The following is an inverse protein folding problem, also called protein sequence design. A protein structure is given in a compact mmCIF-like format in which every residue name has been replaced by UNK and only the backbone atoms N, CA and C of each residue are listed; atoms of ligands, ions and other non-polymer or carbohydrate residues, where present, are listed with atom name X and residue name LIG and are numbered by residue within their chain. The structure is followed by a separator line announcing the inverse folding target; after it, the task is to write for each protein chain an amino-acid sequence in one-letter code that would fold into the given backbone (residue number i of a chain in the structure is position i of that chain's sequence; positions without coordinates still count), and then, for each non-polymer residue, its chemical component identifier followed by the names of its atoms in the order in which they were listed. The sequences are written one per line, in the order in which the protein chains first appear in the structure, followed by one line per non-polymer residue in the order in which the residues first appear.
data_IF_573928561756
#
_entry.id   IF_573928561756
#
_cell.length_a   1.000
_cell.length_b   1.000
_cell.length_c   1.000
_cell.angle_alpha   90.00
_cell.angle_beta   90.00
_cell.angle_gamma   90.00
#
_symmetry.space_group_name_H-M   'P 1'
#
loop_
_entity.id
_entity.type
_entity.pdbx_description
1 polymer ?
#
# COMPACT_ATOMS: atom_id res chain seq x y z
N UNK A 1 58.40 44.94 23.77
CA UNK A 1 57.05 44.25 24.00
C UNK A 1 56.30 43.57 22.81
N UNK A 2 56.32 42.15 22.99
CA UNK A 2 55.78 41.76 21.88
C UNK A 2 54.62 41.20 22.14
N UNK A 3 53.58 41.57 21.24
CA UNK A 3 51.87 41.10 21.17
C UNK A 3 52.01 40.04 20.65
N UNK A 4 51.55 38.82 21.62
CA UNK A 4 51.66 37.37 20.84
C UNK A 4 50.01 37.39 20.44
N UNK A 5 49.48 37.37 19.62
CA UNK A 5 48.01 36.74 18.20
C UNK A 5 48.30 35.54 18.81
N UNK A 6 46.70 35.35 19.69
CA UNK A 6 46.35 33.88 19.75
C UNK A 6 45.31 33.71 18.86
N UNK A 7 45.56 33.01 17.30
CA UNK A 7 44.49 32.72 16.61
C UNK A 7 43.35 31.66 17.04
N UNK A 8 42.25 31.58 17.39
CA UNK A 8 41.01 30.11 17.96
C UNK A 8 40.55 30.03 16.53
N UNK A 9 40.89 29.16 16.05
CA UNK A 9 40.13 28.30 15.07
C UNK A 9 39.19 27.51 15.48
N UNK A 10 37.92 27.78 15.50
CA UNK A 10 36.50 27.46 15.74
C UNK A 10 36.35 26.12 14.77
N UNK A 11 36.45 25.03 14.72
CA UNK A 11 35.88 23.81 14.21
C UNK A 11 34.97 24.02 14.15
N UNK A 12 33.92 24.51 13.23
CA UNK A 12 32.69 23.80 13.25
C UNK A 12 32.46 22.68 12.85
N UNK A 13 31.20 21.90 13.79
CA UNK A 13 31.25 20.48 13.01
C UNK A 13 29.73 20.90 12.64
N UNK A 14 29.76 20.09 11.69
CA UNK A 14 28.50 20.05 10.40
C UNK A 14 28.08 18.79 10.69
N UNK A 15 26.78 18.74 11.72
CA UNK A 15 26.16 17.41 11.66
C UNK A 15 25.03 17.04 10.68
N UNK A 16 25.47 16.65 9.90
CA UNK A 16 24.73 15.93 8.98
C UNK A 16 23.92 14.80 9.17
N UNK A 17 22.91 15.71 9.37
CA UNK A 17 21.23 14.76 9.92
C UNK A 17 21.10 14.28 8.72
N UNK A 18 21.17 12.79 8.27
CA UNK A 18 20.86 11.54 7.85
C UNK A 18 19.45 11.86 8.07
N UNK A 19 18.56 12.42 7.15
CA UNK A 19 16.79 12.14 7.62
C UNK A 19 16.84 10.67 6.76
N UNK A 20 16.88 9.87 7.83
CA UNK A 20 16.10 8.53 7.38
C UNK A 20 15.17 8.48 6.65
N UNK A 21 14.68 8.61 5.85
CA UNK A 21 13.54 8.63 4.87
C UNK A 21 13.23 7.26 5.13
N UNK A 22 12.23 7.48 6.14
CA UNK A 22 11.50 6.26 6.07
C UNK A 22 10.34 6.13 4.97
N UNK A 23 10.85 4.74 4.19
CA UNK A 23 10.38 4.44 3.32
C UNK A 23 9.02 3.83 3.71
N UNK A 24 7.91 5.05 3.19
CA UNK A 24 6.25 5.43 3.80
C UNK A 24 5.71 4.45 2.61
N UNK A 25 6.20 3.49 1.69
CA UNK A 25 6.25 3.31 0.18
C UNK A 25 5.42 1.35 0.69
N UNK A 26 4.36 1.22 0.43
CA UNK A 26 3.16 0.14 0.99
C UNK A 26 2.86 -0.48 -0.16
N UNK A 27 2.99 -2.05 -0.02
CA UNK A 27 2.52 -2.70 -1.04
C UNK A 27 1.65 -4.22 -0.71
N UNK A 28 1.07 -5.30 -1.05
CA UNK A 28 0.44 -6.10 -1.05
C UNK A 28 1.98 -6.95 -0.73
N UNK A 29 1.66 -8.42 -0.15
CA UNK A 29 3.46 -9.19 -0.38
C UNK A 29 2.45 -10.55 -0.49
N UNK A 30 1.09 -10.88 0.36
CA UNK A 30 0.39 -12.08 0.08
C UNK A 30 -1.32 -11.75 0.42
N UNK A 31 -1.76 -12.40 -0.90
CA UNK A 31 -1.40 -13.13 -2.13
C UNK A 31 -0.73 -11.88 -2.96
N UNK A 32 0.93 -12.47 -3.98
CA UNK A 32 1.43 -11.79 -4.02
C UNK A 32 1.13 -11.17 -5.71
N UNK A 33 1.00 -9.72 -5.72
CA UNK A 33 0.64 -9.03 -6.92
C UNK A 33 1.87 -9.50 -8.08
N UNK A 34 1.60 -9.53 -9.10
CA UNK A 34 2.66 -9.36 -10.42
C UNK A 34 2.56 -8.08 -10.61
N UNK A 35 3.89 -7.37 -11.07
CA UNK A 35 4.22 -5.69 -10.82
C UNK A 35 4.83 -5.88 -12.79
N UNK A 36 4.43 -4.49 -12.75
CA UNK A 36 4.40 -4.20 -13.78
C UNK A 36 6.01 -3.41 -14.19
N UNK A 37 6.76 -3.47 -13.62
CA UNK A 37 8.00 -2.91 -12.93
C UNK A 37 8.84 -3.71 -12.20
N UNK A 38 10.29 -4.12 -12.65
CA UNK A 38 10.74 -4.32 -11.99
C UNK A 38 11.85 -3.39 -10.84
N UNK A 39 11.70 -2.24 -10.85
CA UNK A 39 12.14 -1.44 -10.41
C UNK A 39 11.91 -0.82 -9.04
N UNK A 40 12.31 -1.46 -7.99
CA UNK A 40 12.33 -1.83 -6.05
C UNK A 40 11.18 -0.48 -5.77
N UNK A 41 11.98 0.63 -6.26
CA UNK A 41 11.44 2.27 -5.59
C UNK A 41 10.23 2.44 -6.34
N UNK A 42 9.73 2.23 -7.60
CA UNK A 42 8.52 2.01 -8.52
C UNK A 42 7.52 0.92 -7.59
N UNK A 43 7.81 -0.20 -7.74
CA UNK A 43 6.92 -1.11 -7.22
C UNK A 43 6.39 -0.51 -5.97
N UNK A 44 7.07 0.46 -4.86
CA UNK A 44 7.01 0.12 -3.66
C UNK A 44 6.06 1.63 -3.46
N UNK A 45 5.74 2.56 -4.75
CA UNK A 45 5.91 4.31 -4.64
C UNK A 45 4.14 4.24 -4.53
N UNK A 46 3.53 5.06 -4.02
CA UNK A 46 2.18 5.42 -4.25
C UNK A 46 1.63 6.08 -5.73
N UNK A 47 0.82 5.50 -5.59
CA UNK A 47 -0.21 5.62 -7.35
C UNK A 47 0.23 7.44 -7.61
N UNK A 48 -0.45 8.02 -6.67
CA UNK A 48 -0.70 9.70 -6.79
C UNK A 48 -0.39 10.45 -5.15
N UNK A 49 -0.39 11.45 -5.53
CA UNK A 49 -0.62 12.24 -4.27
C UNK A 49 -1.61 13.57 -4.30
N UNK A 50 -2.47 13.22 -3.38
CA UNK A 50 -3.58 14.62 -3.42
C UNK A 50 -3.12 15.75 -2.38
N UNK A 51 -3.26 16.78 -2.87
CA UNK A 51 -3.22 17.95 -1.79
C UNK A 51 -4.44 18.69 -1.94
N UNK A 52 -4.47 19.36 -0.83
CA UNK A 52 -5.12 19.93 -0.52
C UNK A 52 -7.08 19.72 -0.88
N UNK A 53 -6.66 18.94 -0.52
CA UNK A 53 -8.44 18.63 -0.77
C UNK A 53 -9.33 19.00 -0.23
N UNK A 54 -9.17 19.82 0.92
CA UNK A 54 -10.16 20.34 1.88
C UNK A 54 -10.40 19.22 3.31
N UNK A 55 -9.17 18.60 3.43
CA UNK A 55 -9.36 17.36 4.16
C UNK A 55 -7.84 17.23 4.97
N UNK A 56 -7.74 17.18 6.78
CA UNK A 56 -6.53 16.81 7.02
C UNK A 56 -6.17 15.62 7.97
N UNK A 57 -6.88 15.91 8.19
CA UNK A 57 -7.13 13.70 9.30
C UNK A 57 -8.16 12.51 8.07
N UNK A 58 -7.70 11.46 8.74
CA UNK A 58 -8.39 10.47 8.60
C UNK A 58 -9.89 10.56 8.63
N UNK A 59 -10.07 11.19 10.02
CA UNK A 59 -11.56 11.44 10.53
C UNK A 59 -12.30 12.78 9.12
N UNK A 60 -11.62 13.78 9.42
CA UNK A 60 -11.86 14.57 8.00
C UNK A 60 -12.31 14.18 6.99
N UNK A 61 -11.62 13.16 5.99
CA UNK A 61 -11.84 12.44 4.84
C UNK A 61 -13.20 11.22 5.18
N UNK A 62 -12.78 10.87 5.88
CA UNK A 62 -14.18 9.95 6.22
C UNK A 62 -15.60 10.96 6.36
N UNK A 63 -15.34 12.05 6.91
CA UNK A 63 -16.56 12.89 6.55
C UNK A 63 -16.79 13.87 5.21
N UNK A 64 -15.79 14.52 4.84
CA UNK A 64 -15.65 14.89 3.53
C UNK A 64 -15.94 13.98 2.57
N UNK A 65 -15.73 12.22 2.33
CA UNK A 65 -15.65 11.64 1.84
C UNK A 65 -17.40 11.08 1.35
N UNK A 66 -18.32 11.03 2.58
CA UNK A 66 -19.59 11.18 2.78
C UNK A 66 -20.49 11.69 1.96
N UNK A 67 -20.34 13.29 2.30
CA UNK A 67 -20.71 14.40 2.15
C UNK A 67 -20.58 14.76 0.62
N UNK A 68 -19.69 14.25 0.07
CA UNK A 68 -18.98 14.36 -1.57
C UNK A 68 -19.44 13.11 -2.38
N UNK A 69 -20.47 12.16 -1.76
CA UNK A 69 -21.39 10.95 -2.70
C UNK A 69 -20.31 9.79 -3.15
N UNK A 70 -19.04 9.95 -2.46
CA UNK A 70 -18.13 8.37 -2.37
C UNK A 70 -18.67 7.55 -1.19
N UNK A 71 -19.38 6.37 -1.55
CA UNK A 71 -19.84 5.28 -0.47
C UNK A 71 -18.99 4.70 0.34
N UNK A 72 -17.37 4.26 -0.61
CA UNK A 72 -16.35 3.80 -0.25
C UNK A 72 -15.28 4.43 -0.64
N UNK A 73 -13.98 4.13 -0.32
CA UNK A 73 -12.59 4.28 -0.54
C UNK A 73 -12.14 4.02 -1.96
N UNK A 74 -12.99 2.98 -2.71
CA UNK A 74 -12.62 2.31 -3.93
C UNK A 74 -13.70 3.23 -4.82
N UNK A 75 -14.56 4.28 -4.30
CA UNK A 75 -15.69 5.09 -5.04
C UNK A 75 -14.90 6.24 -5.36
N UNK A 76 -14.24 6.76 -4.05
CA UNK A 76 -13.27 7.66 -4.18
C UNK A 76 -12.19 7.75 -4.78
N UNK A 77 -11.64 6.74 -4.67
CA UNK A 77 -10.33 6.04 -5.85
C UNK A 77 -10.29 6.62 -7.25
N UNK A 78 -11.51 5.39 -7.73
CA UNK A 78 -11.96 5.66 -9.12
C UNK A 78 -12.77 6.69 -9.68
N UNK A 79 -13.35 7.43 -8.86
CA UNK A 79 -14.49 9.07 -9.41
C UNK A 79 -13.48 10.01 -9.41
N UNK A 80 -12.63 10.21 -7.93
CA UNK A 80 -11.93 11.62 -8.29
C UNK A 80 -11.24 11.48 -9.33
N UNK A 81 -10.81 13.09 -9.73
CA UNK A 81 -9.91 13.67 -10.38
C UNK A 81 -8.49 13.57 -9.74
N UNK A 82 -7.52 13.15 -10.33
CA UNK A 82 -6.28 13.35 -10.08
C UNK A 82 -5.09 12.38 -10.91
N UNK A 83 -3.87 12.98 -11.35
CA UNK A 83 -3.27 12.43 -11.94
C UNK A 83 -2.37 11.37 -11.64
N UNK A 84 -1.95 10.04 -12.27
CA UNK A 84 -1.62 8.61 -11.79
C UNK A 84 0.47 9.17 -11.96
N UNK A 85 1.06 8.78 -11.24
CA UNK A 85 2.30 8.39 -11.54
C UNK A 85 2.49 7.94 -12.72
N UNK A 86 3.90 8.40 -13.10
CA UNK A 86 4.82 7.48 -14.98
C UNK A 86 4.68 6.35 -14.47
N UNK A 87 4.00 5.78 -15.62
CA UNK A 87 3.91 3.61 -15.50
C UNK A 87 2.58 2.98 -14.77
N UNK A 88 2.18 3.95 -13.86
CA UNK A 88 0.89 3.29 -12.81
C UNK A 88 -0.60 3.43 -13.68
N UNK A 89 -0.91 2.35 -13.61
CA UNK A 89 -2.31 1.84 -14.20
C UNK A 89 -3.15 2.70 -12.83
N UNK A 90 -4.55 3.23 -13.13
CA UNK A 90 -5.54 4.16 -12.34
C UNK A 90 -5.77 3.02 -11.82
N UNK A 91 -6.49 1.84 -11.88
CA UNK A 91 -7.25 1.07 -10.88
C UNK A 91 -6.17 -0.21 -10.53
N UNK A 92 -5.00 -0.33 -10.59
CA UNK A 92 -4.22 -1.15 -9.77
C UNK A 92 -2.64 -0.81 -9.54
N UNK A 93 -2.66 0.83 -9.78
CA UNK A 93 -1.10 1.28 -9.43
C UNK A 93 -0.16 0.15 -10.19
N UNK A 94 0.92 -0.15 -9.69
CA UNK A 94 2.06 -0.26 -10.51
C UNK A 94 1.67 -2.25 -10.74
N UNK A 95 0.76 -3.06 -10.29
CA UNK A 95 0.33 -4.23 -10.19
C UNK A 95 -0.39 -4.45 -11.97
N UNK A 96 -0.20 -5.58 -11.93
CA UNK A 96 -0.99 -6.48 -13.45
C UNK A 96 -1.90 -7.23 -13.00
N UNK A 97 -3.23 -6.57 -13.39
CA UNK A 97 -4.55 -7.49 -13.51
C UNK A 97 -4.40 -8.55 -13.81
N UNK A 98 -4.03 -8.92 -15.09
CA UNK A 98 -3.36 -10.18 -15.86
C UNK A 98 -2.22 -10.50 -15.64
N UNK A 99 -1.71 -10.57 -13.97
CA UNK A 99 -0.85 -11.14 -14.22
C UNK A 99 -0.61 -12.97 -13.82
N UNK A 100 -0.15 -13.27 -13.29
CA UNK A 100 0.31 -14.32 -12.24
C UNK A 100 -0.86 -14.66 -11.46
N UNK A 101 -1.75 -15.92 -11.84
CA UNK A 101 -3.01 -16.18 -10.88
C UNK A 101 -2.58 -17.03 -9.55
N UNK A 102 -3.19 -16.01 -8.10
CA UNK A 102 -2.39 -16.56 -7.00
C UNK A 102 -3.19 -17.65 -6.66
N UNK A 103 -3.22 -18.69 -6.04
CA UNK A 103 -3.95 -19.01 -5.08
C UNK A 103 -4.44 -18.37 -3.58
N UNK A 104 -5.82 -18.70 -3.27
CA UNK A 104 -6.63 -18.50 -1.87
C UNK A 104 -5.39 -18.67 -1.24
N UNK A 105 -4.79 -17.78 -0.10
CA UNK A 105 -3.79 -18.01 0.67
C UNK A 105 -4.39 -18.80 1.94
N UNK A 106 -3.53 -19.76 2.65
CA UNK A 106 -3.98 -20.55 3.95
C UNK A 106 -4.73 -19.91 4.51
N UNK A 107 -5.47 -20.62 5.82
CA UNK A 107 -6.20 -19.45 6.65
C UNK A 107 -6.48 -18.10 6.61
N UNK A 108 -7.13 -18.19 5.69
CA UNK A 108 -7.50 -16.64 5.13
C UNK A 108 -6.18 -15.67 5.23
N UNK A 109 -5.24 -15.68 4.72
CA UNK A 109 -4.12 -14.73 5.14
C UNK A 109 -4.22 -14.03 3.89
N UNK A 110 -3.76 -12.70 4.96
CA UNK A 110 -3.75 -11.29 4.36
C UNK A 110 -1.80 -11.02 4.87
N UNK A 111 -1.18 -10.39 3.49
CA UNK A 111 0.04 -9.82 4.30
C UNK A 111 0.31 -8.59 3.34
N UNK A 112 0.83 -7.56 4.21
CA UNK A 112 1.30 -6.44 3.34
C UNK A 112 2.77 -6.17 3.74
N UNK A 113 3.26 -4.74 3.40
CA UNK A 113 4.78 -4.42 4.26
C UNK A 113 4.05 -3.25 5.92
N UNK A 114 2.24 -3.30 6.01
CA UNK A 114 2.26 -2.64 7.60
C UNK A 114 1.55 -1.44 6.60
N UNK A 115 0.48 -1.12 7.49
CA UNK A 115 0.14 0.23 7.21
C UNK A 115 0.98 1.57 8.58
N UNK A 116 1.82 2.64 7.49
CA UNK A 116 2.92 3.13 8.56
C UNK A 116 2.45 4.38 8.92
N UNK A 117 1.19 4.89 7.82
CA UNK A 117 0.42 6.06 8.37
C UNK A 117 -0.47 6.21 8.32
N UNK A 118 -1.77 7.28 9.12
CA UNK A 118 -3.04 7.35 9.33
C UNK A 118 -3.81 7.15 7.91
N UNK A 119 -4.79 6.32 7.83
CA UNK A 119 -5.85 6.92 6.78
C UNK A 119 -6.20 5.55 6.38
N UNK A 120 -7.52 5.62 5.75
CA UNK A 120 -8.45 4.37 5.09
C UNK A 120 -7.56 3.78 4.54
N UNK A 121 -8.17 1.58 4.43
CA UNK A 121 -7.90 1.18 3.68
C UNK A 121 -9.13 0.22 3.76
N UNK A 122 -9.29 -0.24 2.03
CA UNK A 122 -10.19 -1.49 1.88
C UNK A 122 -9.63 -2.90 0.86
N UNK A 123 -10.19 -4.00 1.22
CA UNK A 123 -10.01 -4.74 0.58
C UNK A 123 -11.07 -5.40 0.00
N UNK A 124 -11.30 -5.68 -1.71
CA UNK A 124 -12.73 -6.35 -2.45
C UNK A 124 -12.03 -7.60 -3.16
N UNK A 125 -13.21 -8.33 -2.92
CA UNK A 125 -12.65 -9.51 -4.13
C UNK A 125 -13.76 -9.31 -5.31
N UNK A 126 -13.56 -8.82 -6.15
CA UNK A 126 -13.97 -8.40 -7.42
C UNK A 126 -15.05 -7.15 -6.70
N UNK A 127 -17.11 -7.28 -7.07
CA UNK A 127 -17.55 -6.34 -5.92
C UNK A 127 -17.79 -6.52 -4.66
N UNK A 128 -16.62 -7.17 -3.88
CA UNK A 128 -17.42 -7.77 -2.14
C UNK A 128 -16.35 -7.02 -1.71
N UNK A 129 -16.97 -6.05 -0.91
CA UNK A 129 -15.82 -5.72 -0.04
C UNK A 129 -15.82 -6.62 1.17
N UNK A 130 -14.35 -6.71 1.47
CA UNK A 130 -14.91 -8.10 2.12
C UNK A 130 -13.33 -7.46 3.94
N UNK A 131 -12.87 -5.97 3.81
CA UNK A 131 -12.39 -5.20 4.90
C UNK A 131 -12.68 -4.22 4.69
N UNK A 132 -12.69 -3.15 5.48
CA UNK A 132 -12.88 -1.87 5.36
C UNK A 132 -12.37 -0.92 6.73
N UNK A 133 -11.17 -0.34 7.04
CA UNK A 133 -11.28 0.43 8.66
C UNK A 133 -11.18 2.06 7.88
N UNK A 134 -11.49 2.39 8.73
CA UNK A 134 -11.11 4.69 8.89
C UNK A 134 -9.92 4.75 8.94
N UNK A 135 -9.38 3.53 9.58
CA UNK A 135 -7.76 3.73 9.78
C UNK A 135 -7.48 3.18 10.60
N UNK A 136 -6.31 2.54 9.58
CA UNK A 136 -5.95 1.01 8.97
C UNK A 136 -4.60 1.23 9.55
N UNK A 137 -4.24 2.09 10.01
CA UNK A 137 -2.77 1.81 10.98
C UNK A 137 -3.16 1.65 12.13
N UNK A 138 -4.42 2.55 12.45
CA UNK A 138 -4.44 1.75 14.11
C UNK A 138 -5.38 0.27 14.25
N UNK A 139 -5.92 0.27 13.31
CA UNK A 139 -6.53 -0.98 13.46
C UNK A 139 -5.70 -2.37 12.94
N UNK A 140 -5.01 -2.37 12.46
CA UNK A 140 -4.00 -3.27 11.73
C UNK A 140 -2.59 -2.80 12.46
N UNK A 141 -1.66 -3.71 13.18
CA UNK A 141 -0.76 -3.33 14.15
C UNK A 141 0.45 -3.96 13.62
N UNK A 142 0.07 -5.44 12.50
CA UNK A 142 1.64 -5.59 12.10
C UNK A 142 1.17 -5.54 10.46
N UNK A 143 1.63 -6.60 9.82
CA UNK A 143 2.19 -6.77 8.73
C UNK A 143 1.14 -8.07 8.21
N UNK A 144 0.47 -8.75 8.92
CA UNK A 144 0.02 -10.05 8.73
C UNK A 144 -1.59 -10.01 9.58
N UNK A 145 -2.64 -10.31 8.91
CA UNK A 145 -3.78 -10.46 8.57
C UNK A 145 -5.16 -10.82 7.95
N UNK A 146 -5.90 -11.15 8.14
CA UNK A 146 -6.67 -12.14 7.15
C UNK A 146 -8.35 -11.10 6.94
N UNK A 147 -8.56 -12.14 5.92
CA UNK A 147 -9.84 -11.06 4.85
C UNK A 147 -10.72 -12.62 4.40
N UNK A 148 -11.86 -12.33 4.44
CA UNK A 148 -12.94 -13.12 4.30
C UNK A 148 -13.13 -13.47 2.33
N UNK A 149 -12.27 -15.17 2.27
CA UNK A 149 -11.92 -15.19 0.45
C UNK A 149 -13.66 -16.06 0.51
N UNK A 150 -14.08 -16.01 1.03
CA UNK A 150 -15.53 -16.82 1.16
C UNK A 150 -16.19 -16.43 -0.56
N UNK A 151 -16.48 -15.49 -0.83
CA UNK A 151 -16.99 -14.91 -2.48
C UNK A 151 -16.32 -14.82 -3.23
N UNK A 152 -14.94 -15.20 -3.69
CA UNK A 152 -14.36 -16.18 -4.62
C UNK A 152 -14.39 -17.04 -4.35
N UNK A 153 -15.38 -17.90 -5.51
CA UNK A 153 -15.87 -19.18 -5.74
C UNK A 153 -15.27 -20.26 -6.70
N UNK A 154 -14.30 -19.43 -7.57
CA UNK A 154 -13.98 -20.07 -8.73
C UNK A 154 -12.33 -18.65 -9.33
N UNK A 155 -13.09 -18.01 -9.81
CA UNK A 155 -11.94 -16.99 -9.86
C UNK A 155 -12.60 -15.92 -9.46
N UNK A 156 -11.20 -14.75 -9.09
CA UNK A 156 -11.61 -13.79 -8.73
C UNK A 156 -10.84 -12.29 -8.52
N UNK A 157 -10.57 -11.02 -8.78
CA UNK A 157 -9.62 -10.25 -8.12
C UNK A 157 -9.82 -9.59 -7.11
N UNK A 158 -9.07 -10.18 -6.21
CA UNK A 158 -8.47 -9.00 -5.25
C UNK A 158 -7.83 -7.50 -5.61
N UNK A 159 -8.72 -6.31 -4.98
CA UNK A 159 -8.44 -5.05 -5.21
C UNK A 159 -7.86 -4.69 -4.08
N UNK A 160 -6.51 -3.90 -3.35
CA UNK A 160 -6.30 -3.31 -2.06
C UNK A 160 -6.49 -2.09 -2.36
N UNK A 161 -6.90 -1.16 -1.41
CA UNK A 161 -6.77 0.18 -1.70
C UNK A 161 -6.05 0.86 -0.37
N UNK A 162 -5.30 1.88 0.06
CA UNK A 162 -4.77 2.38 0.56
C UNK A 162 -4.99 3.53 0.75
N UNK A 163 -5.49 4.69 1.42
CA UNK A 163 -4.63 6.43 1.17
C UNK A 163 -4.46 6.59 2.51
N UNK A 164 -2.86 6.84 2.42
CA UNK A 164 -2.50 7.46 3.66
C UNK A 164 -2.01 8.75 3.74
N UNK A 165 -2.22 9.27 5.14
CA UNK A 165 -1.75 10.87 5.04
C UNK A 165 -0.99 10.94 5.71
N UNK A 166 -0.08 11.93 5.09
CA UNK A 166 1.30 12.27 5.84
C UNK A 166 1.22 13.78 5.90
N UNK A 167 2.16 14.47 7.14
CA UNK A 167 2.65 15.69 7.03
C UNK A 167 3.96 16.23 6.61
N UNK A 168 3.80 16.31 5.14
CA UNK A 168 5.13 17.04 4.53
C UNK A 168 5.40 18.47 4.13
N UNK A 169 6.07 19.12 4.58
CA UNK A 169 6.40 20.60 3.91
C UNK A 169 5.39 21.12 4.65
N UNK A 170 5.27 21.12 5.92
CA UNK A 170 3.69 21.77 6.75
C UNK A 170 2.70 22.08 6.18
N UNK A 171 2.47 21.10 5.11
CA UNK A 171 0.99 20.50 4.58
C UNK A 171 0.76 18.99 4.84
N UNK A 172 -1.02 18.66 4.69
CA UNK A 172 -1.13 17.01 4.99
C UNK A 172 -0.81 16.61 3.18
N UNK A 173 -0.80 15.51 2.65
CA UNK A 173 -0.20 15.10 1.97
C UNK A 173 -0.74 13.59 1.88
N UNK A 174 -1.45 13.08 0.82
CA UNK A 174 -2.68 11.90 1.29
C UNK A 174 -2.01 11.46 -0.25
N UNK A 175 -1.53 9.89 -0.02
CA UNK A 175 -0.90 9.30 -0.75
C UNK A 175 -1.36 8.10 -0.90
N UNK A 176 -2.00 7.74 -2.64
CA UNK A 176 -2.98 6.67 -2.64
C UNK A 176 -2.11 5.37 -3.07
N UNK A 177 -2.22 4.31 -2.44
CA UNK A 177 -1.79 3.01 -2.95
C UNK A 177 -2.94 2.33 -3.35
N UNK A 178 -2.58 1.36 -4.64
CA UNK A 178 -3.27 0.87 -5.19
C UNK A 178 -2.96 -0.91 -4.96
N UNK A 179 -3.47 -1.79 -5.51
CA UNK A 179 -3.05 -3.63 -6.26
C UNK A 179 -4.48 -4.54 -6.53
N UNK A 180 -3.52 -4.83 -7.71
CA UNK A 180 -4.85 -6.05 -8.25
C UNK A 180 -3.83 -7.48 -7.63
N UNK A 181 -4.66 -8.32 -7.66
CA UNK A 181 -4.26 -9.66 -7.49
C UNK A 181 -5.04 -10.75 -8.00
N UNK A 182 -5.11 -11.23 -9.44
CA UNK A 182 -5.81 -12.07 -10.04
C UNK A 182 -5.89 -13.37 -8.73
N UNK A 183 -7.06 -14.34 -8.27
CA UNK A 183 -6.69 -15.11 -7.70
C UNK A 183 -7.94 -16.39 -8.10
N UNK A 184 -7.47 -17.69 -7.48
CA UNK A 184 -8.55 -18.95 -8.04
C UNK A 184 -8.26 -20.13 -7.14
N UNK A 185 -9.82 -20.00 -6.95
CA UNK A 185 -9.14 -21.45 -6.14
C UNK A 185 -8.75 -22.65 -6.28
N UNK A 186 -8.58 -22.84 -7.78
CA UNK A 186 -8.03 -24.10 -8.40
C UNK A 186 -6.08 -23.88 -8.38
N UNK A 187 -6.29 -22.78 -8.59
CA UNK A 187 -4.57 -22.40 -8.48
C UNK A 187 -3.90 -23.32 -7.28
N UNK A 188 -4.30 -23.42 -6.07
CA UNK A 188 -4.44 -23.94 -4.53
C UNK A 188 -3.57 -25.07 -5.61
N UNK A 189 -4.93 -25.90 -5.55
CA UNK A 189 -4.61 -27.34 -5.68
C UNK A 189 -3.71 -27.67 -6.53
N UNK A 190 -2.96 -27.51 -7.41
CA UNK A 190 -1.88 -27.65 -8.26
C UNK A 190 -0.64 -27.49 -7.73
N UNK A 191 -0.25 -26.53 -6.85
CA UNK A 191 0.72 -26.15 -5.25
C UNK A 191 0.95 -27.64 -4.22
N UNK A 192 -0.32 -27.81 -4.25
CA UNK A 192 -0.09 -28.75 -3.25
C UNK A 192 0.09 -29.94 -4.24
N UNK A 193 -0.18 -30.67 -5.32
CA UNK A 193 -0.01 -31.66 -5.76
C UNK A 193 1.53 -31.81 -6.03
N UNK A 194 1.97 -30.69 -6.57
CA UNK A 194 3.65 -30.80 -6.93
C UNK A 194 4.33 -31.05 -5.63
N UNK A 195 4.43 -30.65 -4.67
CA UNK A 195 4.70 -31.22 -3.25
C UNK A 195 4.57 -32.40 -2.55
N UNK A 196 3.27 -32.81 -3.06
CA UNK A 196 3.53 -34.20 -2.83
C UNK A 196 4.55 -35.35 -3.49
N UNK A 197 4.44 -34.85 -4.79
CA UNK A 197 5.20 -35.84 -5.65
C UNK A 197 6.85 -35.71 -5.44
N UNK A 198 7.36 -34.36 -4.61
CA UNK A 198 8.47 -34.32 -4.66
C UNK A 198 9.18 -35.55 -3.10
N UNK A 199 8.35 -36.15 -2.89
CA UNK A 199 8.57 -36.46 -1.65
C UNK A 199 8.75 -38.39 -1.52
N UNK A 200 8.87 -38.76 -2.76
CA UNK A 200 8.44 -40.44 -2.93
C UNK A 200 9.69 -40.54 -3.92
N UNK A 201 10.94 -40.31 -3.61
CA UNK A 201 12.59 -40.91 -4.19
C UNK A 201 13.32 -40.89 -3.30
N UNK A 202 13.66 -41.38 -2.50
CA UNK A 202 14.96 -41.86 -1.97
C UNK A 202 14.36 -42.92 -1.15
#
# INVERSE_FOLDING_TARGET
MVSSHVSSLSTAVVLSSATLLANAHQVVLLPAPTYTTDDKDTKYAHLAFLEXQGFATQEDFTAWRKDNGYDSLRAFNDGASYTVSDGADLTCGFTNINGDVQPIPDGNAMRSTGYTHDGPCEVWLDDTMVMQYDNCHEAISGKDYTIDYSSCTSTCTLYWFWLGVRYLKNEYSWQIYKACVPLSTSARRLEGAANESAIIDF
#
